data_IF_557474579985
#
_entry.id   IF_557474579985
#
_cell.length_a   1.000
_cell.length_b   1.000
_cell.length_c   1.000
_cell.angle_alpha   90.00
_cell.angle_beta   90.00
_cell.angle_gamma   90.00
#
_symmetry.space_group_name_H-M   'P 1'
#
loop_
_entity.id
_entity.type
_entity.pdbx_description
1 polymer ?
#
# COMPACT_ATOMS: atom_id res chain seq x y z
N UNK A 1 -10.06 13.77 14.82
CA UNK A 1 -9.79 12.04 15.14
C UNK A 1 -9.01 12.03 13.76
N UNK A 2 -7.92 11.39 13.92
CA UNK A 2 -6.65 10.97 12.89
C UNK A 2 -7.48 10.17 12.20
N UNK A 3 -8.03 10.11 10.96
CA UNK A 3 -8.29 9.28 9.98
C UNK A 3 -7.05 8.15 9.29
N UNK A 4 -6.98 6.73 10.33
CA UNK A 4 -5.59 6.07 10.29
C UNK A 4 -6.39 5.24 8.22
N UNK A 5 -5.56 5.86 7.53
CA UNK A 5 -5.87 4.88 6.54
C UNK A 5 -5.75 3.39 6.30
N UNK A 6 -6.57 2.86 6.04
CA UNK A 6 -6.62 1.28 6.25
C UNK A 6 -7.03 0.62 4.85
N UNK A 7 -5.74 0.41 4.30
CA UNK A 7 -5.85 0.05 2.95
C UNK A 7 -6.78 -1.68 2.84
N UNK A 8 -6.37 -1.89 3.51
CA UNK A 8 -7.05 -3.40 3.63
C UNK A 8 -8.37 -3.32 3.47
N UNK A 9 -9.19 -2.78 4.73
CA UNK A 9 -10.35 -2.48 4.37
C UNK A 9 -11.56 -2.02 3.35
N UNK A 10 -10.35 -0.82 2.62
CA UNK A 10 -10.32 -0.50 1.02
C UNK A 10 -10.71 -1.35 0.27
N UNK A 11 -9.60 -2.05 0.24
CA UNK A 11 -9.85 -3.25 -0.56
C UNK A 11 -10.95 -4.51 -0.39
N UNK A 12 -11.22 -4.81 0.62
CA UNK A 12 -12.43 -5.60 0.79
C UNK A 12 -13.88 -4.98 0.42
N UNK A 13 -14.01 -3.11 0.58
CA UNK A 13 -14.85 -2.66 0.45
C UNK A 13 -15.16 -2.46 -1.17
N UNK A 14 -13.90 -2.74 -1.74
CA UNK A 14 -14.67 -2.64 -3.34
C UNK A 14 -14.51 -4.11 -3.59
N UNK A 15 -14.93 -5.33 -3.08
CA UNK A 15 -14.91 -6.54 -3.40
C UNK A 15 -13.63 -7.16 -4.18
N UNK A 16 -12.03 -6.17 -4.28
CA UNK A 16 -10.93 -6.97 -4.92
C UNK A 16 -10.13 -7.67 -4.44
N UNK A 17 -10.24 -8.61 -5.02
CA UNK A 17 -8.93 -9.50 -4.70
C UNK A 17 -7.20 -9.57 -4.85
N UNK A 18 -6.21 -10.08 -4.25
CA UNK A 18 -5.15 -9.35 -4.66
C UNK A 18 -4.57 -10.12 -6.06
N UNK A 19 -5.19 -11.05 -6.84
CA UNK A 19 -4.50 -11.70 -7.61
C UNK A 19 -5.53 -10.34 -9.07
N UNK A 20 -6.22 -9.57 -8.95
CA UNK A 20 -7.12 -8.80 -9.27
C UNK A 20 -5.92 -7.33 -9.19
N UNK A 21 -5.83 -7.38 -8.47
CA UNK A 21 -5.06 -5.87 -8.67
C UNK A 21 -3.41 -6.27 -8.88
N UNK A 22 -2.79 -7.34 -9.14
CA UNK A 22 -1.69 -7.90 -9.43
C UNK A 22 -2.13 -7.80 -10.91
N UNK A 23 -3.29 -8.05 -11.43
CA UNK A 23 -3.06 -7.89 -12.81
C UNK A 23 -3.27 -6.42 -13.24
N UNK A 24 -3.37 -5.27 -12.32
CA UNK A 24 -3.77 -3.76 -12.85
C UNK A 24 -1.83 -3.49 -12.66
N UNK A 25 -1.48 -3.59 -11.94
CA UNK A 25 -0.36 -3.01 -11.28
C UNK A 25 1.21 -4.10 -11.99
N UNK A 26 2.14 -3.31 -11.76
CA UNK A 26 3.30 -3.81 -11.44
C UNK A 26 4.08 -4.32 -10.02
N UNK A 27 3.02 -4.06 -9.12
CA UNK A 27 3.66 -4.94 -7.97
C UNK A 27 3.12 -6.42 -8.09
N UNK A 28 4.85 -6.67 -7.22
CA UNK A 28 4.58 -8.48 -6.93
C UNK A 28 3.40 -8.89 -5.35
N UNK A 29 2.70 -10.48 -5.98
CA UNK A 29 2.33 -10.43 -5.20
C UNK A 29 2.85 -10.65 -3.68
N UNK A 30 3.73 -10.62 -3.08
CA UNK A 30 4.49 -10.52 -2.24
C UNK A 30 4.41 -9.05 -1.37
N UNK A 31 4.47 -7.86 -2.25
CA UNK A 31 4.06 -6.41 -1.99
C UNK A 31 2.94 -6.50 -1.60
N UNK A 32 2.05 -7.15 -2.25
CA UNK A 32 0.37 -6.44 -2.44
C UNK A 32 -0.34 -7.51 -1.00
N UNK A 33 0.62 -8.40 -0.65
CA UNK A 33 0.56 -9.22 0.48
C UNK A 33 0.45 -8.06 1.75
N UNK A 34 1.65 -7.70 1.96
CA UNK A 34 2.36 -7.10 3.16
C UNK A 34 2.14 -5.84 3.11
N UNK A 35 1.12 -4.63 2.22
CA UNK A 35 0.25 -3.85 2.33
C UNK A 35 -0.74 -4.05 2.93
N UNK A 36 -1.31 -5.44 2.09
CA UNK A 36 -3.03 -5.88 2.59
C UNK A 36 -3.04 -6.38 3.87
N UNK A 37 -1.87 -6.92 4.43
CA UNK A 37 -1.40 -7.18 5.90
C UNK A 37 -0.87 -6.46 6.85
N UNK A 38 -0.95 -4.64 6.51
CA UNK A 38 -0.38 -3.77 7.18
C UNK A 38 0.95 -3.61 7.46
N UNK A 39 2.20 -4.98 7.29
CA UNK A 39 3.21 -5.19 7.06
C UNK A 39 4.14 -4.03 6.10
N UNK A 40 3.93 -2.68 6.50
CA UNK A 40 4.58 -1.52 5.63
C UNK A 40 6.19 -1.56 6.18
N UNK A 41 6.37 -1.88 7.07
CA UNK A 41 7.81 -1.84 7.18
C UNK A 41 8.62 -2.83 6.63
N UNK A 42 8.54 -4.00 6.40
CA UNK A 42 8.80 -5.24 5.14
C UNK A 42 8.64 -5.05 4.24
N UNK A 43 8.53 -3.98 3.29
CA UNK A 43 8.19 -3.28 1.90
C UNK A 43 9.89 -3.25 2.16
N UNK A 44 10.03 -3.72 0.20
CA UNK A 44 11.44 -2.96 0.08
C UNK A 44 11.57 -1.52 -0.03
N UNK A 45 13.17 -1.27 0.77
CA UNK A 45 12.90 -0.13 1.41
C UNK A 45 13.28 1.17 -0.16
N UNK A 46 13.13 2.65 0.38
CA UNK A 46 13.37 3.80 -0.61
C UNK A 46 12.75 4.20 -0.90
N UNK A 47 12.40 4.87 -2.29
CA UNK A 47 12.04 5.38 -3.05
C UNK A 47 10.55 4.49 -3.56
N UNK A 48 10.99 2.70 -3.56
CA UNK A 48 10.51 1.86 -3.75
C UNK A 48 8.75 1.50 -2.96
N UNK A 49 8.92 1.95 -1.66
CA UNK A 49 8.00 1.55 -0.53
C UNK A 49 6.86 2.52 -0.81
N UNK A 50 7.46 4.10 -1.08
CA UNK A 50 6.39 5.29 -1.18
C UNK A 50 5.74 4.74 -2.56
N UNK A 51 6.31 4.44 -3.60
CA UNK A 51 5.73 4.23 -4.65
C UNK A 51 4.67 2.85 -4.77
N UNK A 52 4.91 1.96 -4.23
CA UNK A 52 3.91 0.89 -3.92
C UNK A 52 2.57 0.98 -2.83
N UNK A 53 2.79 1.90 -2.10
CA UNK A 53 2.01 1.96 -1.32
C UNK A 53 0.92 3.26 -1.86
N UNK A 54 1.41 3.83 -2.63
CA UNK A 54 0.50 4.94 -3.66
C UNK A 54 0.09 4.02 -4.87
N UNK A 55 0.67 2.93 -5.44
CA UNK A 55 0.06 2.18 -6.17
C UNK A 55 -1.27 1.28 -5.90
N UNK A 56 -1.22 0.99 -4.61
CA UNK A 56 -2.11 0.53 -4.28
C UNK A 56 -3.51 0.72 -3.63
N UNK A 57 -3.04 2.58 -3.23
CA UNK A 57 -3.56 3.36 -2.52
C UNK A 57 -5.11 3.35 -4.13
N UNK A 58 -4.49 3.62 -5.23
CA UNK A 58 -4.89 4.13 -6.40
C UNK A 58 -5.93 2.50 -6.56
N UNK A 59 -5.86 1.78 -6.97
CA UNK A 59 -6.32 0.14 -7.22
C UNK A 59 -7.93 0.35 -5.98
N UNK A 60 -7.26 0.37 -4.60
CA UNK A 60 -8.52 0.86 -3.57
C UNK A 60 -9.08 1.36 -3.26
N UNK A 61 -9.04 2.93 -4.26
CA UNK A 61 -9.70 4.15 -4.48
C UNK A 61 -9.33 4.95 -3.22
N UNK A 62 -8.08 5.22 -2.71
CA UNK A 62 -7.72 5.94 -1.62
C UNK A 62 -6.72 6.93 -2.35
N UNK A 63 -7.05 8.07 -2.44
CA UNK A 63 -6.31 9.08 -2.56
C UNK A 63 -4.70 9.04 -2.00
N UNK A 64 -3.98 8.59 -2.82
CA UNK A 64 -2.70 8.27 -3.02
C UNK A 64 -1.81 8.74 -1.90
N UNK A 65 -1.58 10.38 -2.06
CA UNK A 65 -1.30 11.79 -0.87
C UNK A 65 -1.63 11.41 0.24
N UNK A 66 -3.13 11.11 0.32
CA UNK A 66 -3.33 10.45 1.86
C UNK A 66 -2.69 9.40 2.54
N UNK A 67 -2.31 8.42 1.78
CA UNK A 67 -2.34 7.39 1.81
C UNK A 67 -0.84 7.16 2.56
N UNK A 68 -0.08 7.37 1.37
CA UNK A 68 1.38 7.92 1.85
C UNK A 68 1.61 8.73 3.21
N UNK A 69 0.69 10.50 3.48
CA UNK A 69 1.14 11.08 4.06
C UNK A 69 1.05 10.03 5.72
N UNK A 70 0.00 9.13 5.66
CA UNK A 70 -0.52 8.15 6.75
C UNK A 70 0.37 7.18 7.12
N UNK A 71 0.86 6.46 5.87
CA UNK A 71 1.49 5.49 6.18
C UNK A 71 3.83 5.52 6.33
N UNK A 72 3.78 7.00 5.76
CA UNK A 72 5.48 7.51 5.62
C UNK A 72 6.02 6.83 6.72
N UNK A 73 5.86 7.63 8.28
CA UNK A 73 5.94 6.92 9.18
C UNK A 73 6.16 5.82 9.95
N UNK A 74 6.02 4.72 9.01
CA UNK A 74 5.87 3.53 8.90
C UNK A 74 6.72 2.73 8.08
N UNK A 75 7.32 3.39 6.94
CA UNK A 75 7.57 2.84 6.11
C UNK A 75 9.19 2.86 6.56
N UNK A 76 10.02 1.35 5.50
CA UNK A 76 10.90 1.34 5.37
C UNK A 76 11.65 2.27 5.01
N UNK A 77 13.12 3.16 5.72
CA UNK A 77 14.09 4.11 5.25
C UNK A 77 15.05 3.30 4.07
N UNK A 78 15.38 4.42 2.95
CA UNK A 78 16.14 3.79 2.58
C UNK A 78 17.39 3.51 2.99
N UNK A 79 18.64 2.11 2.84
CA UNK A 79 19.43 2.22 3.13
C UNK A 79 20.32 3.02 2.49
N UNK A 80 21.34 3.44 3.28
CA UNK A 80 22.77 4.55 2.79
C UNK A 80 23.15 4.11 1.66
#
# INVERSE_FOLDING_TARGET
>A
MDVQVDLHRARLARGLSLEEILGRTALSLGVLKKIDEGRYSELPPGLYARSYVKMFAVEVGVEPELALANLEPVLPAAPD
#
